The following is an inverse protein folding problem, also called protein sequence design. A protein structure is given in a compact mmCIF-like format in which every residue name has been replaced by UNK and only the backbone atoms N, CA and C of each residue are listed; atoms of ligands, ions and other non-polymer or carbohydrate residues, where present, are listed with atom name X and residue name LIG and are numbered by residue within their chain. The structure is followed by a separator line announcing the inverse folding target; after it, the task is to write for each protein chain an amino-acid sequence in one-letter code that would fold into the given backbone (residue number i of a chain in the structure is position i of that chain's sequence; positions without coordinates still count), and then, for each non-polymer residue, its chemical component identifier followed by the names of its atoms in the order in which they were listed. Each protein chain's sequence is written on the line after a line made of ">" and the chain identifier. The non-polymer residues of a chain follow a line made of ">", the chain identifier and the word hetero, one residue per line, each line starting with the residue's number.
data_IF_053976912605
#
_entry.id   IF_053976912605
#
_cell.length_a   1.000
_cell.length_b   1.000
_cell.length_c   1.000
_cell.angle_alpha   90.00
_cell.angle_beta   90.00
_cell.angle_gamma   90.00
#
_symmetry.space_group_name_H-M   'P 1'
#
loop_
_entity.id
_entity.type
_entity.pdbx_description
1 polymer ?
#
# COMPACT_ATOMS: atom_id res chain seq x y z
N UNK A 1 -16.93 -48.70 -15.73
CA UNK A 1 -15.52 -47.41 -14.55
C UNK A 1 -17.13 -46.29 -15.64
N UNK A 2 -17.23 -45.31 -15.31
CA UNK A 2 -17.59 -44.08 -15.80
C UNK A 2 -16.39 -43.12 -15.87
N UNK A 3 -15.59 -42.69 -17.14
CA UNK A 3 -14.67 -41.95 -16.74
C UNK A 3 -15.75 -40.60 -16.82
N UNK A 4 -15.06 -39.63 -15.46
CA UNK A 4 -15.39 -38.60 -15.15
C UNK A 4 -15.28 -37.62 -16.32
N UNK A 5 -16.26 -36.88 -17.67
CA UNK A 5 -15.54 -35.98 -18.11
C UNK A 5 -14.61 -34.78 -17.23
N UNK A 6 -13.70 -34.57 -17.92
CA UNK A 6 -12.98 -33.49 -17.86
C UNK A 6 -13.63 -32.27 -17.39
N UNK A 7 -13.98 -31.61 -16.65
CA UNK A 7 -14.43 -30.61 -16.21
C UNK A 7 -13.11 -29.64 -16.56
N UNK A 8 -13.67 -28.83 -17.54
CA UNK A 8 -12.60 -27.37 -18.09
C UNK A 8 -12.48 -26.40 -17.39
N UNK A 9 -13.60 -25.97 -16.62
CA UNK A 9 -13.36 -25.16 -15.77
C UNK A 9 -12.43 -25.60 -14.71
N UNK A 10 -12.05 -26.67 -14.52
CA UNK A 10 -10.87 -27.06 -13.36
C UNK A 10 -9.48 -27.27 -14.51
N UNK A 11 -9.27 -26.46 -15.61
CA UNK A 11 -7.84 -27.17 -16.39
C UNK A 11 -7.46 -25.56 -16.88
N UNK A 12 -8.41 -24.34 -16.80
CA UNK A 12 -8.45 -23.50 -17.54
C UNK A 12 -7.61 -22.47 -16.90
N UNK A 13 -6.14 -21.75 -17.22
CA UNK A 13 -5.56 -21.30 -16.81
C UNK A 13 -6.09 -19.99 -16.13
N UNK A 14 -5.19 -19.20 -15.13
CA UNK A 14 -5.41 -17.37 -14.58
C UNK A 14 -5.76 -16.41 -16.33
N UNK A 15 -5.03 -16.26 -16.95
CA UNK A 15 -5.33 -16.11 -18.24
C UNK A 15 -6.32 -16.04 -19.14
N UNK A 16 -6.73 -17.43 -19.42
CA UNK A 16 -7.49 -17.56 -20.19
C UNK A 16 -9.15 -18.01 -19.46
N UNK A 17 -9.00 -18.04 -18.12
CA UNK A 17 -10.39 -17.15 -17.12
C UNK A 17 -10.56 -15.36 -17.21
N UNK A 18 -9.59 -14.73 -17.30
CA UNK A 18 -9.73 -13.48 -17.58
C UNK A 18 -10.31 -13.50 -18.72
N UNK A 19 -9.51 -13.76 -19.48
CA UNK A 19 -10.56 -13.21 -21.41
C UNK A 19 -11.57 -14.13 -21.36
N UNK A 20 -11.88 -15.15 -20.42
CA UNK A 20 -13.77 -15.49 -20.46
C UNK A 20 -14.01 -14.38 -19.71
N UNK A 21 -13.72 -14.02 -19.01
CA UNK A 21 -14.59 -13.12 -18.20
C UNK A 21 -14.56 -12.12 -18.39
N UNK A 22 -13.62 -11.70 -19.30
CA UNK A 22 -13.77 -10.48 -20.50
C UNK A 22 -14.78 -10.51 -21.13
N UNK A 23 -14.87 -11.41 -22.06
CA UNK A 23 -16.26 -11.72 -23.13
C UNK A 23 -17.47 -11.66 -22.77
N UNK A 24 -17.39 -12.32 -21.27
CA UNK A 24 -19.11 -12.65 -20.61
C UNK A 24 -19.25 -11.21 -20.36
N UNK A 25 -18.96 -10.14 -19.78
CA UNK A 25 -18.76 -8.95 -19.45
C UNK A 25 -19.34 -8.41 -20.65
N UNK A 26 -18.58 -8.30 -21.87
CA UNK A 26 -19.15 -7.49 -22.72
C UNK A 26 -20.14 -7.83 -23.74
N UNK A 27 -20.85 -9.12 -23.75
CA UNK A 27 -21.82 -9.95 -24.27
C UNK A 27 -23.20 -9.30 -23.45
N UNK A 28 -22.92 -9.43 -22.15
CA UNK A 28 -24.13 -8.86 -21.09
C UNK A 28 -23.95 -8.21 -19.73
N UNK A 29 -25.02 -7.40 -19.87
CA UNK A 29 -24.35 -6.18 -18.95
C UNK A 29 -24.69 -6.81 -17.03
N UNK A 30 -25.75 -7.77 -16.81
CA UNK A 30 -26.24 -8.02 -15.59
C UNK A 30 -25.29 -8.78 -15.71
N UNK A 31 -24.21 -9.70 -16.31
CA UNK A 31 -23.06 -10.55 -15.96
C UNK A 31 -21.73 -9.78 -15.65
N UNK A 32 -21.56 -8.77 -16.12
CA UNK A 32 -20.90 -7.68 -15.84
C UNK A 32 -21.10 -6.80 -14.37
N UNK A 33 -22.12 -6.33 -14.42
CA UNK A 33 -22.40 -5.98 -12.75
C UNK A 33 -22.17 -7.26 -11.85
N UNK A 34 -22.86 -8.49 -12.24
CA UNK A 34 -22.35 -9.73 -10.99
C UNK A 34 -20.73 -10.01 -11.20
N UNK A 35 -19.75 -9.84 -12.09
CA UNK A 35 -18.43 -9.95 -11.90
C UNK A 35 -17.94 -8.95 -11.33
N UNK A 36 -18.23 -7.51 -11.40
CA UNK A 36 -18.02 -6.82 -10.44
C UNK A 36 -18.30 -6.76 -9.72
N UNK A 37 -19.56 -6.98 -8.82
CA UNK A 37 -19.90 -7.34 -7.51
C UNK A 37 -18.74 -8.39 -6.85
N UNK A 38 -18.57 -9.55 -7.70
CA UNK A 38 -17.68 -10.80 -6.71
C UNK A 38 -16.27 -10.12 -6.65
N UNK A 39 -16.00 -9.26 -7.21
CA UNK A 39 -14.56 -8.71 -7.75
C UNK A 39 -14.54 -7.77 -6.32
N UNK A 40 -15.25 -7.06 -6.32
CA UNK A 40 -15.80 -6.20 -4.43
C UNK A 40 -15.52 -6.68 -3.94
N UNK A 41 -16.11 -7.38 -3.37
CA UNK A 41 -16.52 -8.59 -2.45
C UNK A 41 -14.96 -9.50 -2.09
N UNK A 42 -14.47 -9.71 -3.47
CA UNK A 42 -13.61 -10.37 -2.45
C UNK A 42 -12.21 -9.29 -2.16
N UNK A 43 -11.94 -7.84 -2.85
CA UNK A 43 -11.48 -7.36 -2.70
C UNK A 43 -11.18 -6.40 -1.36
N UNK A 44 -12.73 -6.26 -0.77
CA UNK A 44 -13.05 -5.73 -0.08
C UNK A 44 -12.53 -6.38 1.56
N UNK A 45 -11.99 -7.39 1.67
CA UNK A 45 -10.81 -7.76 3.01
C UNK A 45 -10.03 -7.02 3.07
N UNK A 46 -9.94 -5.92 3.03
CA UNK A 46 -8.53 -5.61 3.40
C UNK A 46 -8.72 -5.68 5.34
N UNK A 47 -7.90 -6.06 5.84
CA UNK A 47 -7.32 -5.83 7.37
C UNK A 47 -6.29 -4.74 7.53
N UNK A 48 -6.59 -4.25 8.48
CA UNK A 48 -5.30 -2.78 9.09
C UNK A 48 -4.49 -3.29 9.75
N UNK A 49 -4.45 -4.16 10.40
CA UNK A 49 -3.44 -4.59 11.08
C UNK A 49 -2.41 -5.91 10.12
N UNK A 50 -2.96 -6.16 9.36
CA UNK A 50 -2.27 -7.17 8.53
C UNK A 50 -1.70 -6.26 7.54
N UNK A 51 -2.07 -5.21 6.99
CA UNK A 51 -1.21 -4.50 6.07
C UNK A 51 -0.38 -3.71 7.14
N UNK A 52 -0.41 -3.20 8.13
CA UNK A 52 0.14 -2.67 9.03
C UNK A 52 2.05 -3.74 9.50
N UNK A 53 1.72 -5.08 9.98
CA UNK A 53 2.50 -6.15 9.89
C UNK A 53 2.97 -6.28 8.52
N UNK A 54 2.61 -6.13 7.30
CA UNK A 54 2.90 -6.88 5.83
C UNK A 54 4.59 -5.71 5.73
N UNK A 55 3.58 -4.62 5.82
CA UNK A 55 4.18 -3.38 5.60
C UNK A 55 6.04 -3.06 6.50
N UNK A 56 5.41 -3.85 7.93
CA UNK A 56 6.68 -3.50 8.82
C UNK A 56 7.38 -4.82 8.59
N UNK A 57 7.29 -5.97 8.14
CA UNK A 57 8.49 -6.72 7.89
C UNK A 57 8.88 -7.17 6.41
N UNK A 58 7.87 -6.22 5.37
CA UNK A 58 9.29 -5.84 4.42
C UNK A 58 10.00 -5.01 4.35
N UNK A 59 9.47 -4.01 5.37
CA UNK A 59 10.96 -2.71 5.43
C UNK A 59 11.98 -3.30 6.89
N UNK A 60 11.33 -3.91 7.60
CA UNK A 60 12.52 -4.96 8.56
C UNK A 60 13.21 -5.68 7.85
N UNK A 61 12.96 -6.65 6.81
CA UNK A 61 14.00 -7.49 6.40
C UNK A 61 14.61 -6.65 4.84
N UNK A 62 14.99 -5.78 5.12
CA UNK A 62 15.68 -5.12 4.23
C UNK A 62 17.25 -5.94 4.63
N UNK A 63 18.27 -5.86 4.09
CA UNK A 63 19.38 -6.71 4.63
C UNK A 63 20.13 -4.84 4.38
N UNK A 64 21.11 -4.48 5.62
CA UNK A 64 22.30 -3.80 5.48
C UNK A 64 23.17 -4.34 4.43
N UNK A 65 23.60 -5.51 4.51
CA UNK A 65 24.50 -6.01 3.33
C UNK A 65 23.72 -5.59 2.04
N UNK A 66 22.83 -5.54 1.61
CA UNK A 66 22.05 -5.18 0.16
C UNK A 66 22.82 -3.72 0.00
N UNK A 67 22.36 -2.59 0.88
CA UNK A 67 22.20 -1.31 1.23
C UNK A 67 24.25 -1.31 0.75
N UNK A 68 25.11 -1.74 1.57
CA UNK A 68 26.81 -1.71 0.84
C UNK A 68 26.78 -2.33 -0.14
N UNK A 69 26.53 -3.24 -0.91
CA UNK A 69 26.96 -3.70 -1.89
C UNK A 69 26.32 -3.02 -2.52
N UNK A 70 25.17 -2.20 -2.85
CA UNK A 70 24.23 -0.89 -4.13
C UNK A 70 25.18 0.12 -3.68
N UNK A 71 25.84 0.95 -2.54
CA UNK A 71 26.38 2.03 -2.26
C UNK A 71 27.60 2.58 -2.41
N UNK A 72 28.42 3.52 -2.23
CA UNK A 72 29.70 3.48 -2.48
C UNK A 72 30.51 3.64 -3.58
N UNK A 73 31.21 3.09 -3.92
CA UNK A 73 32.04 3.46 -5.14
C UNK A 73 32.03 2.53 -6.10
N UNK A 74 30.95 2.52 -7.22
CA UNK A 74 30.86 1.30 -7.94
C UNK A 74 31.87 1.92 -9.22
N UNK A 75 31.20 1.32 -10.44
CA UNK A 75 31.89 1.46 -11.83
C UNK A 75 31.31 2.28 -12.49
N UNK A 76 30.62 3.11 -12.06
CA UNK A 76 29.64 4.19 -12.87
C UNK A 76 30.09 5.62 -12.08
N UNK A 77 30.61 5.42 -11.12
CA UNK A 77 30.36 6.71 -9.84
C UNK A 77 30.43 6.00 -8.07
N UNK A 78 30.20 7.41 -7.39
CA UNK A 78 29.86 7.32 -6.32
C UNK A 78 28.23 7.13 -5.80
N UNK A 79 27.92 5.91 -4.97
CA UNK A 79 26.04 6.29 -4.55
C UNK A 79 26.64 6.13 -3.38
N UNK A 80 25.73 7.37 -2.62
CA UNK A 80 25.73 7.82 -1.55
C UNK A 80 24.75 7.22 -0.28
N UNK A 81 25.46 6.08 0.29
CA UNK A 81 24.41 5.31 1.08
C UNK A 81 23.15 5.60 1.94
N UNK A 82 23.11 6.94 2.45
CA UNK A 82 21.72 7.33 2.77
C UNK A 82 20.73 7.23 1.66
N UNK A 83 21.26 7.77 0.35
CA UNK A 83 20.36 7.97 -0.62
C UNK A 83 19.91 6.88 -1.45
N UNK A 84 20.92 6.06 -1.20
CA UNK A 84 20.85 4.65 -1.46
C UNK A 84 19.46 3.45 -0.34
N UNK A 85 19.68 4.10 0.50
CA UNK A 85 18.45 3.25 1.60
C UNK A 85 17.56 3.90 1.61
N UNK A 86 17.15 5.47 1.33
CA UNK A 86 15.77 6.29 1.10
C UNK A 86 15.38 5.04 -0.44
N UNK A 87 15.99 4.52 -1.39
CA UNK A 87 15.07 3.84 -2.42
C UNK A 87 15.16 2.69 -2.11
N UNK A 88 15.84 1.93 -1.29
CA UNK A 88 15.67 1.19 -0.96
C UNK A 88 13.87 0.77 -0.05
N UNK A 89 13.98 1.83 0.61
CA UNK A 89 12.60 2.14 1.33
C UNK A 89 11.68 2.14 0.71
N UNK A 90 12.23 2.97 -0.17
CA UNK A 90 10.58 3.03 -1.41
C UNK A 90 10.66 2.06 -2.36
N UNK A 91 11.42 1.35 -2.85
CA UNK A 91 11.23 -0.13 -3.09
C UNK A 91 10.60 -1.04 -2.76
N UNK A 92 10.69 -1.18 -1.35
CA UNK A 92 9.98 -2.30 0.01
C UNK A 92 8.05 -2.00 -0.50
N UNK A 93 8.66 -0.02 -0.05
CA UNK A 93 7.03 0.52 -0.11
C UNK A 93 5.86 0.52 -1.52
N UNK A 94 7.12 0.21 -2.52
CA UNK A 94 6.26 0.89 -3.66
C UNK A 94 5.25 -0.49 -4.39
N UNK A 95 5.21 -2.12 -3.88
CA UNK A 95 4.06 -2.79 -3.98
C UNK A 95 2.79 -2.05 -2.94
N UNK A 96 2.63 -2.03 -1.57
CA UNK A 96 1.51 -1.48 -1.16
C UNK A 96 1.07 -0.23 -1.86
N UNK A 97 1.93 1.02 -2.34
CA UNK A 97 1.54 1.93 -3.07
C UNK A 97 1.14 1.75 -4.39
N UNK A 98 1.30 0.54 -5.23
CA UNK A 98 0.18 0.31 -6.50
C UNK A 98 -1.22 -0.13 -6.20
N UNK A 99 -0.94 -1.34 -5.07
CA UNK A 99 -2.51 -1.66 -4.55
C UNK A 99 -3.53 -0.45 -3.71
N UNK A 100 -2.85 0.45 -2.83
CA UNK A 100 -3.53 1.55 -2.30
C UNK A 100 -4.21 2.01 -3.57
N UNK A 101 -2.92 2.76 -4.75
CA UNK A 101 -3.61 3.27 -5.77
C UNK A 101 -4.76 2.14 -6.52
N UNK A 102 -5.10 1.42 -6.48
CA UNK A 102 -5.75 0.17 -7.33
C UNK A 102 -7.17 0.57 -6.25
N UNK A 103 -7.16 0.61 -5.37
CA UNK A 103 -8.30 0.40 -4.58
C UNK A 103 -9.09 1.92 -4.86
N UNK A 104 -7.88 3.28 -4.99
CA UNK A 104 -8.73 4.16 -5.30
C UNK A 104 -9.01 4.47 -6.86
N UNK A 105 -8.13 3.62 -7.46
CA UNK A 105 -9.07 3.70 -9.39
C UNK A 105 -10.73 2.79 -9.22
N UNK A 106 -10.46 2.03 -8.33
CA UNK A 106 -11.98 1.30 -8.57
C UNK A 106 -12.52 1.79 -7.60
N UNK A 107 -12.61 3.12 -7.04
CA UNK A 107 -13.46 3.71 -6.33
C UNK A 107 -13.97 3.23 -4.77
N UNK A 108 -13.15 2.55 -4.47
CA UNK A 108 -13.26 1.38 -3.10
C UNK A 108 -12.89 2.04 -1.77
N UNK A 109 -13.05 3.65 -1.76
CA UNK A 109 -12.52 4.44 -0.40
C UNK A 109 -12.35 3.74 0.63
N UNK A 110 -13.49 3.19 1.27
CA UNK A 110 -13.35 2.79 3.01
C UNK A 110 -12.35 1.42 3.11
N UNK A 111 -11.87 0.92 1.81
CA UNK A 111 -10.89 -0.24 1.70
C UNK A 111 -9.56 0.45 1.57
N UNK A 112 -9.21 1.78 0.36
CA UNK A 112 -7.97 2.62 0.41
C UNK A 112 -8.25 3.02 1.63
N UNK A 113 -8.98 3.58 2.71
CA UNK A 113 -8.19 4.54 3.43
C UNK A 113 -8.25 3.54 4.76
N UNK A 114 -8.28 1.94 4.76
CA UNK A 114 -8.23 1.05 5.89
C UNK A 114 -7.27 0.85 5.61
N UNK A 115 -6.19 0.66 4.32
CA UNK A 115 -5.18 0.36 3.50
C UNK A 115 -3.97 1.42 3.88
N UNK A 116 -4.37 2.57 3.37
CA UNK A 116 -3.59 3.64 3.78
C UNK A 116 -3.25 3.76 5.46
N UNK A 117 -4.13 3.46 6.25
CA UNK A 117 -4.24 3.48 7.83
C UNK A 117 -3.01 2.22 7.92
N UNK A 118 -3.14 1.04 7.52
CA UNK A 118 -2.06 0.12 8.02
C UNK A 118 -0.69 0.12 7.28
N UNK A 119 -0.63 1.04 6.35
CA UNK A 119 0.58 1.49 5.57
C UNK A 119 1.47 2.41 6.70
N UNK A 120 0.49 3.53 6.91
CA UNK A 120 1.09 4.43 7.79
C UNK A 120 1.68 3.82 9.21
N UNK A 121 0.96 2.90 10.18
CA UNK A 121 0.65 2.17 11.20
C UNK A 121 2.19 1.06 10.71
N UNK A 122 2.67 0.42 9.76
CA UNK A 122 3.80 -0.34 9.43
C UNK A 122 5.03 0.36 9.57
N UNK A 123 4.71 1.64 8.51
CA UNK A 123 6.40 2.51 8.62
C UNK A 123 6.21 2.72 10.09
N UNK A 124 5.50 3.17 10.77
CA UNK A 124 5.32 4.15 12.00
C UNK A 124 5.86 2.78 13.50
N UNK A 125 5.71 1.52 13.05
CA UNK A 125 5.94 0.65 13.74
C UNK A 125 7.63 0.36 13.63
N UNK A 126 8.28 0.19 12.54
CA UNK A 126 9.60 0.25 11.62
C UNK A 126 10.26 1.00 12.33
N UNK A 127 9.65 2.59 12.84
CA UNK A 127 10.36 3.33 13.22
C UNK A 127 10.86 3.33 14.60
N UNK A 128 9.68 2.91 15.36
CA UNK A 128 9.21 2.18 17.06
C UNK A 128 10.00 0.89 17.27
N UNK A 129 10.50 0.31 16.63
CA UNK A 129 10.95 -0.88 16.79
C UNK A 129 11.42 -2.03 15.93
N UNK A 130 12.13 -1.70 15.01
CA UNK A 130 13.24 -1.90 14.48
C UNK A 130 14.69 -1.97 14.85
N UNK A 131 15.43 -3.01 14.57
CA UNK A 131 16.21 -3.19 15.50
C UNK A 131 17.57 -3.62 14.53
N UNK A 132 17.05 -3.29 13.12
CA UNK A 132 18.23 -3.82 12.16
C UNK A 132 19.19 -2.69 11.68
N UNK A 133 20.41 -3.03 11.51
CA UNK A 133 21.49 -1.98 11.25
C UNK A 133 21.10 -0.93 9.77
N UNK A 134 19.90 -1.85 8.89
CA UNK A 134 19.31 -1.19 8.00
C UNK A 134 18.71 0.38 8.03
N UNK A 135 18.30 0.15 9.54
CA UNK A 135 17.46 1.08 10.35
C UNK A 135 18.35 2.46 10.75
N UNK A 136 19.78 2.50 11.05
CA UNK A 136 20.29 3.24 11.44
C UNK A 136 20.88 4.10 10.02
N UNK A 137 20.49 3.57 8.90
CA UNK A 137 20.81 4.30 7.62
C UNK A 137 19.30 5.32 7.31
N UNK A 138 18.62 4.86 7.67
CA UNK A 138 17.05 5.13 6.94
C UNK A 138 16.39 6.21 8.37
N UNK A 139 17.11 6.78 8.84
CA UNK A 139 16.94 7.46 10.16
C UNK A 139 15.45 8.42 9.81
N UNK A 140 15.65 8.97 8.94
CA UNK A 140 14.37 10.20 8.54
C UNK A 140 13.42 9.51 7.76
N UNK A 141 13.58 8.85 6.57
CA UNK A 141 13.06 7.72 5.34
C UNK A 141 11.66 7.16 6.23
N UNK A 142 11.63 7.21 7.88
CA UNK A 142 10.15 6.54 7.79
C UNK A 142 9.06 7.82 7.42
N UNK A 143 9.39 8.93 8.25
CA UNK A 143 9.11 10.44 8.13
C UNK A 143 8.68 10.87 7.22
N UNK A 144 9.33 10.71 6.21
CA UNK A 144 9.22 11.32 4.98
C UNK A 144 8.39 10.41 3.93
N UNK A 145 8.18 8.89 3.93
CA UNK A 145 7.73 7.69 3.09
C UNK A 145 6.09 8.23 4.27
N UNK A 146 5.98 8.27 5.16
CA UNK A 146 4.61 8.26 5.97
C UNK A 146 4.16 9.39 5.14
N UNK A 147 4.54 10.69 4.87
CA UNK A 147 4.09 12.06 4.78
C UNK A 147 3.67 11.89 3.13
N UNK A 148 4.55 11.24 2.50
CA UNK A 148 4.54 11.31 1.03
C UNK A 148 3.08 10.10 0.79
N UNK A 149 3.12 9.17 1.68
CA UNK A 149 1.54 8.01 1.53
C UNK A 149 0.63 8.66 1.30
N UNK A 150 0.20 9.55 3.29
CA UNK A 150 -0.96 10.27 3.43
C UNK A 150 -1.06 11.39 2.09
N UNK A 151 -0.10 12.09 1.69
CA UNK A 151 -0.46 13.26 0.28
C UNK A 151 -0.83 12.41 -0.80
N UNK A 152 -0.14 11.39 -1.21
CA UNK A 152 -0.82 10.40 -2.16
C UNK A 152 -2.26 9.60 -2.03
N UNK A 153 -2.08 9.41 -1.18
CA UNK A 153 -4.35 9.38 -0.73
C UNK A 153 -4.74 10.23 -0.72
N UNK A 154 -4.39 11.62 -0.14
CA UNK A 154 -5.38 12.50 0.30
C UNK A 154 -5.90 12.98 -1.24
N UNK A 155 -4.60 13.14 -2.25
CA UNK A 155 -4.29 13.43 -3.54
C UNK A 155 -6.28 12.92 -4.06
N UNK A 156 -6.41 11.91 -4.49
CA UNK A 156 -7.02 11.26 -4.80
C UNK A 156 -9.03 11.39 -4.19
N UNK A 157 -8.60 11.55 -2.94
CA UNK A 157 -9.48 11.72 -1.75
C UNK A 157 -10.55 12.78 -1.73
N UNK A 158 -11.53 13.08 -1.96
CA UNK A 158 -12.20 14.36 -1.73
C UNK A 158 -13.06 14.48 -0.47
N UNK A 159 -13.34 12.99 0.08
CA UNK A 159 -14.22 13.34 1.57
C UNK A 159 -13.75 13.58 2.84
N UNK A 160 -14.37 14.57 2.92
CA UNK A 160 -13.79 14.99 4.06
C UNK A 160 -13.82 14.20 5.60
N UNK A 161 -14.80 13.35 5.55
CA UNK A 161 -14.94 12.11 6.83
C UNK A 161 -14.02 11.27 6.65
N UNK A 162 -13.26 10.60 5.54
CA UNK A 162 -12.38 10.18 5.20
C UNK A 162 -10.87 11.21 5.72
N UNK A 163 -10.77 11.97 5.62
CA UNK A 163 -10.22 12.72 5.96
C UNK A 163 -9.61 12.93 7.56
N UNK A 164 -10.90 13.50 8.35
CA UNK A 164 -11.10 13.57 9.37
C UNK A 164 -10.65 11.35 10.57
N UNK A 165 -11.30 10.77 9.56
CA UNK A 165 -11.14 9.35 10.03
C UNK A 165 -9.31 8.55 10.31
N UNK A 166 -8.93 9.25 9.27
CA UNK A 166 -7.65 9.34 9.62
C UNK A 166 -6.91 10.14 10.41
N UNK A 167 -6.90 11.51 10.37
CA UNK A 167 -6.78 12.27 11.57
C UNK A 167 -7.00 11.70 12.73
N UNK A 168 -8.46 11.75 13.10
CA UNK A 168 -8.35 10.76 14.58
C UNK A 168 -7.41 9.47 14.63
N UNK A 169 -7.52 8.90 13.95
CA UNK A 169 -6.47 7.54 13.84
C UNK A 169 -5.34 7.55 13.82
N UNK A 170 -4.27 8.79 13.30
CA UNK A 170 -2.84 9.42 13.63
C UNK A 170 -3.30 9.63 15.21
N UNK A 171 -3.35 10.79 15.37
CA UNK A 171 -3.45 11.48 16.70
C UNK A 171 -3.80 10.17 17.88
N UNK A 172 -4.43 9.68 17.63
CA UNK A 172 -4.77 8.56 18.75
C UNK A 172 -3.48 7.36 18.53
N UNK A 173 -3.05 6.95 17.81
CA UNK A 173 -1.91 5.75 17.53
C UNK A 173 -0.40 6.09 17.27
N UNK A 174 -0.22 7.29 16.82
CA UNK A 174 0.87 8.05 16.34
C UNK A 174 0.91 9.62 16.85
N UNK A 175 0.87 9.68 18.04
CA UNK A 175 0.22 11.30 18.43
C UNK A 175 1.81 12.34 18.76
N UNK A 176 2.87 11.83 18.56
CA UNK A 176 4.35 12.13 18.25
C UNK A 176 4.33 12.78 16.67
N UNK A 177 3.63 12.22 16.11
CA UNK A 177 3.95 12.35 14.12
C UNK A 177 2.99 13.39 13.63
N UNK A 178 1.60 13.38 14.68
CA UNK A 178 0.46 13.95 14.19
C UNK A 178 1.15 15.42 13.79
N UNK A 179 2.26 15.89 15.06
CA UNK A 179 2.23 17.41 14.68
C UNK A 179 3.37 17.60 13.40
N UNK A 180 3.62 16.53 12.95
CA UNK A 180 4.43 16.79 11.39
C UNK A 180 3.00 17.29 10.35
N UNK A 181 2.05 16.51 10.81
CA UNK A 181 0.90 16.50 9.44
C UNK A 181 -0.39 17.13 9.58
N UNK A 182 -0.95 17.74 11.06
CA UNK A 182 -1.11 18.35 11.16
C UNK A 182 -2.08 19.37 10.47
N UNK A 183 -0.67 20.45 9.94
CA UNK A 183 -0.98 21.28 9.34
C UNK A 183 -1.78 20.73 7.77
N UNK A 184 -1.76 19.58 7.28
CA UNK A 184 -2.33 19.03 5.98
C UNK A 184 -3.65 18.75 6.22
N UNK A 185 -4.10 18.34 7.30
CA UNK A 185 -5.80 18.18 7.81
C UNK A 185 -6.14 20.08 8.01
N UNK A 186 -5.80 20.80 8.69
CA UNK A 186 -5.91 22.40 8.60
C UNK A 186 -6.62 22.70 6.69
N UNK A 187 -5.78 22.44 6.00
CA UNK A 187 -5.71 23.21 4.59
C UNK A 187 -7.53 22.39 4.27
N UNK A 188 -7.41 21.08 4.40
CA UNK A 188 -8.82 20.45 4.43
C UNK A 188 -10.02 21.01 4.32
N UNK A 189 -10.54 22.12 5.86
CA UNK A 189 -11.55 22.45 6.40
C UNK A 189 -11.39 24.20 5.72
N UNK A 190 -11.86 24.01 4.70
CA UNK A 190 -12.11 25.96 5.08
C UNK A 190 -13.05 26.48 5.80
N UNK A 191 -12.54 27.39 6.93
CA UNK A 191 -13.34 27.58 8.29
C UNK A 191 -14.58 28.04 7.81
N UNK A 192 -16.36 27.31 8.02
CA UNK A 192 -17.11 27.80 7.95
C UNK A 192 -17.48 29.54 8.58
#
# INVERSE_FOLDING_TARGET
>A
MVKEKTNILGEIGAGDAFEILMTLAKEDKHIRKRIEQIAKERLSRVDLEDVASDVYLALNDIEVEDLWQQSGSTRYGYVEPTERAYEMFGEELEPFMEELKKYQKLSMNKEAKTYCMGILKGIYQFEKESTTEFADWAVDDPKEYFESVLDKWGKETKDQKDMTDIEDFIKKNMPDWYKRVSKKFEKSNPST
#
